data_IF_964293811285
#
_entry.id   IF_964293811285
#
_cell.length_a   1.000
_cell.length_b   1.000
_cell.length_c   1.000
_cell.angle_alpha   90.00
_cell.angle_beta   90.00
_cell.angle_gamma   90.00
#
_symmetry.space_group_name_H-M   'P 1'
#
loop_
_entity.id
_entity.type
_entity.pdbx_description
1 polymer ?
#
# COMPACT_ATOMS: atom_id res chain seq x y z
N UNK A 1 13.93 -21.45 -26.20
CA UNK A 1 13.38 -20.12 -25.56
C UNK A 1 14.46 -19.70 -24.51
N UNK A 2 13.88 -17.77 -24.74
CA UNK A 2 14.95 -17.29 -24.08
C UNK A 2 14.41 -17.36 -22.55
N UNK A 3 15.24 -16.76 -21.67
CA UNK A 3 14.70 -16.54 -20.32
C UNK A 3 13.66 -15.13 -20.15
N UNK A 4 13.00 -15.47 -19.52
CA UNK A 4 12.06 -13.61 -19.62
C UNK A 4 13.08 -12.79 -18.65
N UNK A 5 13.35 -11.62 -18.95
CA UNK A 5 14.27 -10.78 -18.40
C UNK A 5 13.92 -10.42 -17.37
N UNK A 6 14.88 -10.28 -16.09
CA UNK A 6 14.93 -10.34 -14.82
C UNK A 6 15.66 -9.03 -14.25
N UNK A 7 14.80 -8.50 -13.72
CA UNK A 7 15.48 -6.49 -13.65
C UNK A 7 15.84 -7.13 -11.74
N UNK A 8 16.78 -6.39 -11.21
CA UNK A 8 16.92 -6.10 -10.06
C UNK A 8 15.97 -5.14 -9.46
N UNK A 9 16.30 -5.13 -7.90
CA UNK A 9 15.56 -4.62 -7.31
C UNK A 9 16.22 -3.07 -7.47
N UNK A 10 14.82 -1.86 -7.33
CA UNK A 10 15.32 -0.34 -7.10
C UNK A 10 14.61 0.47 -6.41
N UNK A 11 15.16 1.51 -5.85
CA UNK A 11 13.84 2.78 -5.60
C UNK A 11 13.96 3.55 -6.01
N UNK A 12 12.12 4.36 -6.23
CA UNK A 12 11.81 5.38 -6.58
C UNK A 12 12.44 7.16 -6.06
N UNK A 13 12.42 7.32 -6.96
CA UNK A 13 12.63 9.35 -7.11
C UNK A 13 11.58 9.68 -5.26
N UNK A 14 11.98 10.41 -4.53
CA UNK A 14 10.77 10.89 -3.95
C UNK A 14 10.15 11.77 -4.32
N UNK A 15 8.97 11.01 -3.74
CA UNK A 15 7.29 11.13 -4.58
C UNK A 15 6.31 11.59 -3.77
N UNK A 16 5.01 12.05 -4.06
CA UNK A 16 4.08 12.26 -3.06
C UNK A 16 3.09 11.25 -2.91
N UNK A 17 2.62 10.60 -2.05
CA UNK A 17 1.93 9.63 -1.74
C UNK A 17 0.63 9.77 -2.42
N UNK A 18 -0.26 8.93 -3.22
CA UNK A 18 -1.93 9.23 -3.54
C UNK A 18 -2.22 8.09 -3.31
N UNK A 19 -3.95 7.62 -2.70
CA UNK A 19 -3.88 6.65 -2.34
C UNK A 19 -3.02 5.24 -1.74
N UNK A 20 -2.64 5.59 -0.74
CA UNK A 20 -1.11 5.12 -0.14
C UNK A 20 -2.54 3.46 0.87
N UNK A 21 -2.55 2.63 0.69
CA UNK A 21 -2.95 1.55 1.72
C UNK A 21 -1.50 0.90 2.27
N UNK A 22 -0.87 1.27 3.07
CA UNK A 22 0.15 0.91 3.84
C UNK A 22 0.54 0.42 4.81
N UNK A 23 -0.72 1.24 5.76
CA UNK A 23 -0.87 0.29 7.37
C UNK A 23 -1.48 -0.72 7.21
N UNK A 24 -2.70 -0.91 6.44
CA UNK A 24 -3.54 -1.80 6.53
C UNK A 24 -3.72 -2.42 4.87
N UNK A 25 -3.65 -3.74 4.28
CA UNK A 25 -3.89 -4.15 2.73
C UNK A 25 -6.01 -3.57 2.55
N UNK A 26 -5.41 -3.17 1.63
CA UNK A 26 -7.14 -2.77 0.71
C UNK A 26 -7.94 -4.00 0.46
N UNK A 27 -8.75 -4.18 1.34
CA UNK A 27 -9.42 -5.66 0.48
C UNK A 27 -10.77 -5.81 -0.08
N UNK A 28 -11.05 -4.50 -0.59
CA UNK A 28 -12.19 -3.71 -1.83
C UNK A 28 -12.29 -4.75 -2.46
N UNK A 29 -11.31 -4.96 -3.37
CA UNK A 29 -10.83 -5.87 -4.74
C UNK A 29 -10.46 -7.33 -4.89
N UNK A 30 -9.89 -7.48 -3.48
CA UNK A 30 -9.10 -8.21 -3.27
C UNK A 30 -9.45 -9.32 -1.96
N UNK A 31 -9.96 -10.02 -1.98
CA UNK A 31 -10.63 -10.48 -0.54
C UNK A 31 -9.16 -10.54 0.79
N UNK A 32 -8.93 -11.41 0.26
CA UNK A 32 -6.96 -11.30 0.58
C UNK A 32 -6.24 -10.13 0.92
N UNK A 33 -6.77 -9.07 0.58
CA UNK A 33 -5.74 -7.65 0.44
C UNK A 33 -4.85 -7.25 -0.28
N UNK A 34 -4.51 -5.98 -0.57
CA UNK A 34 -3.14 -6.03 -1.67
C UNK A 34 -3.18 -4.21 -0.69
N UNK A 35 -1.68 -4.44 -0.24
CA UNK A 35 -0.59 -2.77 -0.18
C UNK A 35 -0.26 -2.76 -1.28
N UNK A 36 -0.40 -1.45 -1.81
CA UNK A 36 -0.44 -0.24 -2.73
C UNK A 36 -0.23 1.46 -2.41
N UNK A 37 0.37 1.76 -3.35
CA UNK A 37 0.89 3.02 -3.57
C UNK A 37 0.81 3.74 -4.82
N UNK A 38 0.23 4.64 -5.19
CA UNK A 38 0.57 5.51 -6.49
C UNK A 38 1.23 6.78 -6.04
N UNK A 39 2.08 7.19 -6.89
CA UNK A 39 3.02 8.20 -6.40
C UNK A 39 2.97 9.05 -7.63
N UNK A 40 3.12 10.53 -6.61
CA UNK A 40 3.08 11.77 -7.82
C UNK A 40 4.27 12.61 -7.76
N UNK A 41 4.80 12.57 -9.30
CA UNK A 41 5.84 13.67 -9.21
C UNK A 41 5.88 14.45 -10.40
N UNK A 42 6.50 15.63 -9.89
CA UNK A 42 6.78 17.03 -11.20
C UNK A 42 7.33 16.17 -12.23
N UNK A 43 7.19 16.19 -13.70
CA UNK A 43 7.92 16.16 -14.75
C UNK A 43 9.37 16.49 -14.86
N UNK A 44 9.39 17.89 -14.27
CA UNK A 44 10.62 18.44 -14.10
C UNK A 44 11.61 18.34 -13.04
N UNK A 45 11.36 17.63 -12.02
CA UNK A 45 12.45 16.92 -11.68
C UNK A 45 13.40 15.47 -12.40
N UNK A 46 14.50 16.21 -12.61
CA UNK A 46 15.64 15.49 -13.24
C UNK A 46 15.78 13.48 -12.48
N UNK A 47 15.78 13.80 -11.07
CA UNK A 47 15.47 12.11 -10.74
C UNK A 47 14.74 11.45 -11.31
N UNK A 48 13.04 11.96 -11.21
CA UNK A 48 12.36 11.37 -11.55
C UNK A 48 12.38 11.11 -13.21
N UNK A 49 12.60 12.14 -13.91
CA UNK A 49 12.85 12.13 -15.53
C UNK A 49 13.77 10.54 -15.57
N UNK A 50 15.48 10.37 -14.71
CA UNK A 50 15.90 9.75 -15.41
C UNK A 50 15.41 8.21 -14.78
N UNK A 51 14.93 8.16 -13.69
CA UNK A 51 13.84 7.26 -13.37
C UNK A 51 12.66 6.67 -14.26
N UNK A 52 12.36 7.18 -14.96
CA UNK A 52 11.38 7.28 -15.94
C UNK A 52 11.42 6.47 -17.27
N UNK A 53 12.88 7.05 -17.73
CA UNK A 53 13.72 6.83 -18.63
C UNK A 53 14.34 5.09 -18.29
N UNK A 54 14.97 4.97 -17.43
CA UNK A 54 14.88 3.35 -16.89
C UNK A 54 14.23 2.75 -16.99
N UNK A 55 12.50 2.73 -16.56
CA UNK A 55 11.53 2.03 -16.26
C UNK A 55 11.31 2.01 -17.71
N UNK A 56 10.84 3.08 -19.08
CA UNK A 56 10.55 2.85 -20.25
C UNK A 56 11.31 1.90 -20.98
N UNK A 57 12.83 2.29 -20.58
CA UNK A 57 13.87 0.92 -21.24
C UNK A 57 13.73 -0.62 -20.78
N UNK A 58 13.46 -0.33 -19.66
CA UNK A 58 12.75 -1.83 -19.03
C UNK A 58 11.58 -2.76 -19.60
N UNK A 59 10.86 -1.97 -19.68
CA UNK A 59 9.76 -1.68 -20.87
C UNK A 59 9.48 -2.23 -22.20
N UNK A 60 10.78 -1.45 -22.90
CA UNK A 60 10.85 -1.72 -23.99
C UNK A 60 11.81 -3.50 -24.52
N UNK A 61 12.76 -3.52 -23.26
CA UNK A 61 13.37 -4.77 -23.27
C UNK A 61 12.24 -6.15 -22.74
N UNK A 62 11.28 -6.28 -22.33
CA UNK A 62 9.80 -6.55 -21.96
C UNK A 62 9.19 -7.10 -23.61
N UNK A 63 9.06 -5.96 -24.01
CA UNK A 63 8.22 -5.78 -25.22
C UNK A 63 8.93 -6.59 -26.53
N UNK A 64 10.75 -6.21 -26.58
CA UNK A 64 11.41 -6.98 -27.46
C UNK A 64 11.25 -9.25 -27.36
N UNK A 65 11.57 -9.32 -25.88
CA UNK A 65 11.18 -10.22 -25.57
C UNK A 65 10.24 -11.18 -25.56
N UNK A 66 8.93 -10.55 -25.75
CA UNK A 66 7.24 -10.90 -26.33
C UNK A 66 7.43 -10.93 -27.69
N UNK A 67 7.40 -10.34 -28.31
CA UNK A 67 7.79 -10.02 -29.95
C UNK A 67 8.42 -11.50 -30.52
N UNK A 68 9.86 -11.68 -29.87
CA UNK A 68 10.26 -12.78 -30.12
C UNK A 68 9.68 -14.13 -29.56
N UNK A 69 9.02 -14.02 -28.64
CA UNK A 69 8.30 -15.30 -28.15
C UNK A 69 7.26 -15.70 -28.41
N UNK A 70 6.63 -14.46 -29.06
CA UNK A 70 4.93 -14.75 -29.61
C UNK A 70 4.81 -14.52 -30.85
N UNK A 71 5.45 -14.62 -31.55
CA UNK A 71 5.59 -14.37 -33.02
C UNK A 71 4.32 -14.21 -34.04
N UNK A 72 3.13 -14.75 -33.09
CA UNK A 72 2.06 -15.17 -34.02
C UNK A 72 0.87 -13.92 -33.46
N UNK A 73 1.46 -13.15 -32.54
CA UNK A 73 0.57 -12.08 -32.14
C UNK A 73 1.44 -10.28 -31.64
N UNK A 74 2.86 -10.76 -32.44
CA UNK A 74 4.09 -9.39 -31.99
C UNK A 74 3.21 -8.58 -32.51
N UNK A 75 2.58 -8.21 -33.73
CA UNK A 75 1.88 -6.96 -34.34
C UNK A 75 0.93 -6.46 -33.16
N UNK A 76 0.38 -7.24 -32.28
CA UNK A 76 -0.78 -7.06 -31.30
C UNK A 76 -0.79 -6.23 -30.24
N UNK A 77 0.70 -6.70 -29.91
CA UNK A 77 1.16 -6.15 -28.72
C UNK A 77 1.35 -4.96 -28.42
N UNK A 78 0.91 -4.57 -27.14
CA UNK A 78 1.15 -2.64 -26.90
C UNK A 78 1.81 -2.69 -25.34
N UNK A 79 2.41 -1.93 -25.81
CA UNK A 79 3.33 -1.17 -24.49
C UNK A 79 2.98 -0.41 -22.91
N UNK A 80 2.99 -1.25 -22.05
CA UNK A 80 2.03 -0.85 -21.23
C UNK A 80 3.26 -0.01 -19.84
N UNK A 81 2.99 1.60 -20.17
CA UNK A 81 3.94 2.19 -19.46
C UNK A 81 3.15 2.41 -18.31
N UNK A 82 3.76 2.51 -16.88
CA UNK A 82 3.11 2.46 -15.49
C UNK A 82 3.12 3.90 -15.32
N UNK A 83 2.91 4.99 -16.28
CA UNK A 83 2.84 6.15 -15.66
C UNK A 83 1.59 6.72 -16.69
N UNK A 84 1.11 7.82 -15.70
CA UNK A 84 -0.25 8.80 -16.66
C UNK A 84 -0.20 9.89 -16.58
N UNK A 85 -0.59 10.71 -16.95
CA UNK A 85 -1.07 12.33 -16.31
C UNK A 85 -1.82 12.66 -15.67
N UNK A 86 -1.76 13.20 -14.30
CA UNK A 86 -2.42 13.72 -13.39
C UNK A 86 -3.70 14.82 -13.74
N UNK A 87 -4.71 14.39 -13.33
CA UNK A 87 -5.73 14.97 -13.67
C UNK A 87 -6.80 15.47 -12.46
N UNK A 88 -6.77 16.57 -12.60
CA UNK A 88 -8.00 17.37 -11.50
C UNK A 88 -9.27 16.55 -11.73
N UNK A 89 -9.84 17.36 -10.15
CA UNK A 89 -11.31 16.92 -10.29
C UNK A 89 -12.35 17.36 -11.67
N UNK A 90 -12.03 17.71 -12.27
CA UNK A 90 -12.70 19.02 -13.03
C UNK A 90 -12.14 18.02 -14.79
N UNK A 91 -10.84 16.99 -14.23
CA UNK A 91 -10.83 16.40 -16.01
C UNK A 91 -9.48 17.32 -16.53
N UNK A 92 -8.69 18.24 -15.67
CA UNK A 92 -7.77 19.04 -16.63
C UNK A 92 -6.75 18.49 -15.94
N UNK A 93 -5.84 18.37 -16.85
CA UNK A 93 -4.29 18.15 -17.01
C UNK A 93 -3.82 18.99 -15.55
N UNK A 94 -3.20 18.72 -14.59
CA UNK A 94 -2.21 19.19 -13.22
C UNK A 94 -0.76 19.80 -14.20
N UNK A 95 -0.38 19.31 -14.79
CA UNK A 95 0.88 18.91 -15.41
C UNK A 95 1.89 18.21 -14.44
N UNK A 96 1.31 17.55 -13.79
CA UNK A 96 2.12 16.47 -13.14
C UNK A 96 1.68 14.48 -13.50
N UNK A 97 2.52 14.29 -13.02
CA UNK A 97 2.74 12.52 -13.39
C UNK A 97 2.42 11.28 -11.97
N UNK A 98 1.44 10.72 -12.26
CA UNK A 98 1.20 9.87 -11.49
C UNK A 98 2.09 8.16 -11.81
N UNK A 99 2.86 7.54 -11.06
CA UNK A 99 3.64 6.73 -11.29
C UNK A 99 2.60 5.19 -10.99
N UNK A 100 2.31 4.53 -11.49
CA UNK A 100 0.91 4.00 -11.16
C UNK A 100 1.54 2.48 -10.33
N UNK A 101 1.21 2.63 -9.08
CA UNK A 101 0.79 1.87 -7.98
C UNK A 101 1.88 0.25 -7.74
N UNK A 102 2.95 0.64 -7.46
CA UNK A 102 3.23 -0.08 -6.86
C UNK A 102 2.27 -1.73 -5.82
N UNK A 103 2.31 -2.49 -5.86
CA UNK A 103 1.52 -3.48 -5.30
C UNK A 103 2.26 -4.82 -4.84
N UNK A 104 1.79 -5.02 -3.32
CA UNK A 104 2.05 -6.34 -2.62
C UNK A 104 0.98 -7.20 -1.80
N UNK A 105 0.95 -7.77 -2.82
CA UNK A 105 -0.56 -9.12 -2.05
C UNK A 105 -0.20 -8.96 -0.71
N UNK A 106 -1.32 -9.29 0.58
CA UNK A 106 -0.92 -9.53 1.79
C UNK A 106 -1.09 -11.31 2.28
N UNK A 107 -1.40 -11.60 1.61
CA UNK A 107 -1.65 -13.04 1.23
C UNK A 107 -1.01 -13.88 -0.06
N UNK A 108 -0.06 -14.72 0.03
CA UNK A 108 0.67 -15.20 -0.99
C UNK A 108 0.53 -16.69 -1.03
N UNK A 109 -0.12 -17.31 -1.71
CA UNK A 109 0.36 -19.00 -1.95
C UNK A 109 1.11 -19.72 -2.42
N UNK A 110 1.97 -20.09 -1.96
CA UNK A 110 3.28 -21.14 -2.37
C UNK A 110 3.18 -21.82 -3.59
N UNK A 111 3.17 -22.40 -5.12
CA UNK A 111 2.80 -23.36 -5.62
C UNK A 111 3.64 -24.57 -5.09
N UNK A 112 4.55 -24.69 -4.87
CA UNK A 112 5.21 -26.22 -4.18
C UNK A 112 4.63 -26.74 -2.88
N UNK A 113 4.47 -26.62 -2.27
CA UNK A 113 3.33 -26.40 -1.07
C UNK A 113 2.03 -26.30 -0.63
N UNK A 114 1.61 -25.69 -1.12
CA UNK A 114 0.63 -24.74 -1.22
C UNK A 114 0.26 -24.04 -0.12
N UNK A 115 1.07 -23.68 0.65
CA UNK A 115 1.44 -22.54 2.03
C UNK A 115 0.77 -21.44 2.17
N UNK A 116 0.19 -20.91 2.74
CA UNK A 116 -0.62 -19.46 2.92
C UNK A 116 0.99 -18.57 3.48
N UNK A 117 0.99 -17.97 2.70
CA UNK A 117 2.33 -16.89 3.99
C UNK A 117 2.05 -15.44 3.72
N UNK A 118 1.73 -14.98 4.97
CA UNK A 118 0.98 -13.52 5.02
C UNK A 118 2.42 -12.39 4.89
N UNK A 119 1.96 -11.76 3.84
CA UNK A 119 3.12 -10.54 3.70
C UNK A 119 2.76 -9.17 4.12
N UNK A 120 3.77 -8.26 4.80
CA UNK A 120 3.56 -6.76 5.16
C UNK A 120 4.41 -6.20 3.85
N UNK A 121 4.53 -4.88 4.46
CA UNK A 121 5.20 -4.13 3.58
C UNK A 121 6.02 -3.30 4.84
N UNK A 122 7.34 -3.70 4.69
CA UNK A 122 8.05 -2.69 5.89
C UNK A 122 8.44 -1.32 6.00
N UNK A 123 7.65 -0.47 6.96
CA UNK A 123 7.62 1.11 6.58
C UNK A 123 8.87 1.54 7.20
N UNK A 124 9.87 2.36 7.30
CA UNK A 124 11.13 2.83 7.22
C UNK A 124 10.81 4.26 7.47
N UNK A 125 11.45 5.16 8.42
CA UNK A 125 11.84 6.40 8.55
C UNK A 125 12.48 6.78 7.70
N UNK A 126 12.89 8.40 7.72
CA UNK A 126 14.39 9.16 6.81
C UNK A 126 15.61 8.78 7.07
N UNK A 127 15.71 7.69 8.59
CA UNK A 127 17.00 7.23 8.99
C UNK A 127 17.52 6.25 8.56
N UNK A 128 16.31 5.23 8.51
CA UNK A 128 16.25 3.68 8.04
C UNK A 128 15.69 2.93 9.01
N UNK A 129 15.12 3.37 10.54
CA UNK A 129 14.59 3.10 11.53
C UNK A 129 13.06 2.55 11.32
N UNK A 130 13.20 1.13 11.53
CA UNK A 130 11.58 0.24 11.22
C UNK A 130 10.46 0.91 12.01
N UNK A 131 9.35 1.43 11.60
CA UNK A 131 8.29 1.50 11.81
C UNK A 131 7.19 1.24 12.04
N UNK A 132 6.44 0.97 13.06
CA UNK A 132 5.53 0.00 13.29
C UNK A 132 3.91 0.45 12.35
N UNK A 133 3.43 0.10 11.29
CA UNK A 133 2.52 0.70 11.00
C UNK A 133 1.26 1.13 12.08
N UNK A 134 1.24 0.65 13.06
CA UNK A 134 0.32 0.83 13.73
C UNK A 134 0.25 2.28 14.40
N UNK A 135 1.95 2.34 14.70
CA UNK A 135 2.24 3.86 15.34
C UNK A 135 2.32 4.74 14.49
N UNK A 136 2.00 5.06 13.14
CA UNK A 136 1.98 5.90 12.26
C UNK A 136 0.93 5.66 10.86
N UNK A 137 -0.02 6.82 10.64
CA UNK A 137 -0.68 6.81 9.68
C UNK A 137 0.15 7.39 8.33
N UNK A 138 0.24 6.57 7.00
CA UNK A 138 1.12 7.04 5.78
C UNK A 138 -0.59 7.29 5.11
N UNK A 139 -1.08 8.44 5.30
CA UNK A 139 -1.72 9.33 4.44
C UNK A 139 -1.34 9.47 2.99
N UNK A 140 -2.42 10.48 2.14
CA UNK A 140 -2.17 11.22 0.99
C UNK A 140 -0.82 12.43 1.54
N UNK A 141 -0.59 13.17 0.47
CA UNK A 141 0.86 14.12 0.16
C UNK A 141 1.71 13.55 1.44
N UNK A 142 1.92 12.32 2.18
CA UNK A 142 2.92 11.61 2.68
C UNK A 142 4.40 12.05 1.39
N UNK A 143 5.42 12.28 1.60
CA UNK A 143 6.69 12.06 0.35
C UNK A 143 7.55 10.90 1.13
N UNK A 144 6.97 10.15 0.41
CA UNK A 144 8.46 8.76 0.26
C UNK A 144 8.90 8.08 -0.79
N UNK A 145 9.41 7.38 -0.61
CA UNK A 145 10.26 6.55 -1.54
C UNK A 145 9.86 4.70 -1.49
N UNK A 146 9.70 3.89 -2.62
CA UNK A 146 9.18 2.94 -2.80
C UNK A 146 10.65 1.81 -3.43
N UNK A 147 10.96 0.94 -3.18
CA UNK A 147 11.58 -0.09 -2.88
C UNK A 147 10.90 -1.01 -3.73
N UNK A 148 10.73 -1.58 -4.95
CA UNK A 148 10.05 -2.11 -6.35
C UNK A 148 10.76 -3.43 -6.77
N UNK A 149 10.61 -3.88 -7.29
CA UNK A 149 10.96 -5.23 -7.54
C UNK A 149 10.30 -5.33 -8.87
N UNK A 150 10.95 -4.63 -10.28
CA UNK A 150 10.20 -4.95 -11.37
C UNK A 150 10.11 -6.01 -12.10
N UNK A 151 8.56 -6.89 -12.58
CA UNK A 151 8.71 -8.21 -13.22
C UNK A 151 7.97 -7.92 -14.74
N UNK A 152 8.64 -8.54 -15.59
CA UNK A 152 7.71 -8.89 -16.98
C UNK A 152 6.24 -9.42 -16.96
N UNK A 153 5.22 -8.85 -17.34
CA UNK A 153 4.10 -9.61 -17.45
C UNK A 153 3.82 -9.33 -19.17
N UNK A 154 2.55 -10.04 -19.65
CA UNK A 154 2.20 -9.84 -20.86
C UNK A 154 0.36 -10.20 -20.06
N UNK A 155 -0.59 -9.42 -20.82
CA UNK A 155 -1.94 -10.03 -20.97
C UNK A 155 -2.13 -10.17 -22.03
N UNK A 156 -2.97 -11.56 -21.89
CA UNK A 156 -3.86 -12.02 -23.10
C UNK A 156 -4.64 -11.04 -23.70
N UNK A 157 -5.92 -10.83 -23.00
CA UNK A 157 -7.11 -10.28 -22.84
C UNK A 157 -6.87 -8.98 -24.07
N UNK A 158 -6.06 -8.30 -23.80
CA UNK A 158 -5.74 -6.64 -24.59
C UNK A 158 -4.21 -6.79 -25.32
N UNK A 159 -3.63 -7.91 -25.09
CA UNK A 159 -2.02 -8.27 -25.47
C UNK A 159 -1.32 -7.02 -25.02
N UNK A 160 -1.09 -6.32 -23.72
CA UNK A 160 -0.56 -5.38 -23.09
C UNK A 160 1.02 -5.87 -22.33
N UNK A 161 1.72 -5.73 -22.25
CA UNK A 161 2.99 -6.15 -22.40
C UNK A 161 3.54 -5.06 -21.74
N UNK A 162 4.17 -5.33 -19.73
CA UNK A 162 5.01 -4.07 -19.12
C UNK A 162 5.88 -5.08 -18.20
N UNK A 163 5.26 -3.97 -17.34
CA UNK A 163 6.20 -4.55 -15.67
C UNK A 163 5.08 -4.21 -14.44
N UNK A 164 5.02 -5.58 -14.08
CA UNK A 164 4.14 -5.65 -12.65
C UNK A 164 5.05 -5.02 -11.88
N UNK A 165 4.96 -4.06 -10.85
CA UNK A 165 6.00 -3.17 -9.80
C UNK A 165 5.51 -4.20 -8.10
N UNK A 166 6.52 -5.20 -8.14
CA UNK A 166 6.24 -5.69 -6.81
C UNK A 166 6.54 -4.84 -5.65
N UNK A 167 6.32 -3.75 -4.71
CA UNK A 167 5.93 -3.45 -3.83
C UNK A 167 7.00 -4.07 -2.41
N UNK A 168 8.32 -3.60 -2.03
CA UNK A 168 9.06 -4.47 -1.56
C UNK A 168 9.06 -3.79 0.31
N UNK A 169 9.04 -2.48 0.40
CA UNK A 169 9.37 -1.61 1.46
C UNK A 169 8.93 -0.14 0.79
N UNK A 170 8.80 0.40 1.98
CA UNK A 170 8.89 1.93 1.84
C UNK A 170 9.71 3.05 2.91
N UNK A 171 10.13 3.98 2.39
CA UNK A 171 10.82 4.98 3.75
C UNK A 171 9.98 6.14 3.22
N UNK A 172 9.60 6.46 4.51
CA UNK A 172 8.98 7.79 4.84
C UNK A 172 9.80 8.75 4.98
N UNK A 173 9.95 10.39 4.18
CA UNK A 173 10.69 10.83 4.30
C UNK A 173 10.04 12.33 5.38
N UNK A 174 8.54 12.26 4.61
CA UNK A 174 8.10 13.68 5.42
C UNK A 174 6.72 12.86 5.91
N UNK A 175 6.01 12.70 6.83
CA UNK A 175 4.66 12.62 6.95
C UNK A 175 3.69 13.68 6.49
N UNK A 176 2.85 13.20 5.89
CA UNK A 176 1.21 14.83 5.37
C UNK A 176 0.72 15.17 6.71
N UNK A 177 0.95 16.44 7.40
CA UNK A 177 0.34 17.18 8.07
C UNK A 177 -1.04 16.77 7.34
N UNK A 178 -2.07 16.96 8.66
CA UNK A 178 -3.57 16.34 8.36
C UNK A 178 -3.97 18.24 8.73
N UNK A 179 -4.89 18.71 7.83
CA UNK A 179 -5.59 20.17 8.27
C UNK A 179 -5.42 20.55 9.65
N UNK A 180 -4.91 21.44 9.93
CA UNK A 180 -5.10 21.66 11.42
C UNK A 180 -6.71 22.39 11.65
N UNK A 181 -6.91 22.22 12.75
CA UNK A 181 -8.44 23.08 13.39
C UNK A 181 -8.61 24.48 12.22
N UNK A 182 -7.67 25.36 12.57
CA UNK A 182 -7.62 26.31 11.69
C UNK A 182 -7.89 26.04 10.31
N UNK A 183 -7.39 25.23 9.63
CA UNK A 183 -7.25 25.19 8.30
C UNK A 183 -9.02 24.72 7.97
N UNK A 184 -9.58 24.10 8.78
CA UNK A 184 -11.12 23.48 8.88
C UNK A 184 -12.18 24.60 8.93
N UNK A 185 -11.61 25.41 9.26
CA UNK A 185 -12.28 26.93 10.07
C UNK A 185 -13.01 26.78 10.91
N UNK A 186 -12.39 26.32 11.84
CA UNK A 186 -13.13 25.95 13.41
C UNK A 186 -12.80 27.40 13.78
N UNK A 187 -13.33 27.57 14.95
CA UNK A 187 -12.34 28.84 16.07
C UNK A 187 -12.56 27.92 17.37
N UNK A 188 -11.80 28.46 18.44
CA UNK A 188 -11.81 28.17 19.43
C UNK A 188 -12.96 28.59 20.40
N UNK A 189 -13.93 27.54 21.17
CA UNK A 189 -14.97 27.54 21.93
C UNK A 189 -14.63 27.62 23.21
N UNK A 190 -14.63 28.46 24.26
CA UNK A 190 -14.27 29.09 25.33
C UNK A 190 -14.82 28.15 26.44
N UNK A 191 -16.44 27.39 26.35
CA UNK A 191 -17.23 26.98 27.38
C UNK A 191 -17.25 25.03 26.57
N UNK A 192 -16.08 24.72 25.07
CA UNK A 192 -16.46 23.31 24.90
C UNK A 192 -15.46 21.99 25.65
N UNK A 193 -15.92 20.87 25.10
CA UNK A 193 -15.16 19.55 25.36
C UNK A 193 -14.03 19.73 25.29
N UNK A 194 -13.09 19.70 26.41
CA UNK A 194 -11.87 19.38 26.25
C UNK A 194 -11.20 17.98 26.04
N UNK A 195 -10.50 17.42 25.16
CA UNK A 195 -10.01 16.35 25.61
C UNK A 195 -8.79 15.93 26.23
N UNK A 196 -8.72 14.76 27.43
CA UNK A 196 -8.14 14.44 28.10
C UNK A 196 -7.34 13.50 27.96
N UNK A 197 -6.01 13.49 27.45
CA UNK A 197 -5.40 12.00 27.02
C UNK A 197 -5.22 11.22 28.52
N UNK A 198 -5.16 11.55 29.89
CA UNK A 198 -5.40 11.10 30.67
C UNK A 198 -6.58 10.32 31.27
N UNK A 199 -7.46 10.86 30.90
CA UNK A 199 -8.84 9.97 31.04
C UNK A 199 -9.30 9.44 29.96
N UNK A 200 -9.06 9.41 29.05
CA UNK A 200 -9.09 8.37 27.57
C UNK A 200 -8.63 6.96 27.61
N UNK A 201 -7.29 7.26 28.24
CA UNK A 201 -6.45 5.84 28.43
C UNK A 201 -7.54 5.66 30.14
N UNK A 202 -7.43 6.12 30.78
CA UNK A 202 -8.31 5.69 31.82
C UNK A 202 -9.62 4.63 32.03
N UNK A 203 -10.33 5.37 30.79
CA UNK A 203 -11.92 4.99 30.03
C UNK A 203 -11.34 3.30 29.30
N UNK A 204 -10.58 3.66 28.57
CA UNK A 204 -10.55 1.91 27.34
C UNK A 204 -10.02 1.18 28.81
N UNK A 205 -9.18 1.57 30.22
CA UNK A 205 -9.17 0.40 30.71
C UNK A 205 -9.83 -0.13 31.44
N UNK A 206 -10.91 0.96 32.04
CA UNK A 206 -12.01 0.14 33.03
C UNK A 206 -13.29 -0.62 31.98
N UNK A 207 -13.41 0.03 30.86
CA UNK A 207 -13.99 -1.21 29.62
C UNK A 207 -13.69 -2.28 29.17
N UNK A 208 -12.08 -2.08 29.10
CA UNK A 208 -11.63 -3.72 28.86
C UNK A 208 -11.50 -4.58 30.27
N UNK A 209 -11.87 -4.10 31.59
CA UNK A 209 -12.14 -4.65 32.65
C UNK A 209 -13.50 -4.98 32.58
N UNK A 210 -14.37 -4.51 32.54
CA UNK A 210 -15.44 -4.55 32.49
C UNK A 210 -16.00 -5.56 31.68
N UNK A 211 -15.55 -5.77 30.27
CA UNK A 211 -15.73 -6.94 29.26
C UNK A 211 -15.15 -8.13 29.64
N UNK A 212 -14.07 -8.16 30.28
CA UNK A 212 -13.19 -9.48 31.24
C UNK A 212 -14.36 -9.80 32.15
N UNK A 213 -14.76 -9.20 33.16
CA UNK A 213 -16.38 -9.40 33.79
C UNK A 213 -17.14 -10.41 33.30
N UNK A 214 -17.89 -9.89 32.21
CA UNK A 214 -18.78 -10.48 31.61
C UNK A 214 -18.74 -11.66 31.03
N UNK A 215 -17.11 -12.02 30.54
CA UNK A 215 -17.23 -13.60 29.70
C UNK A 215 -16.40 -14.51 30.88
N UNK A 216 -16.39 -14.06 31.86
CA UNK A 216 -16.55 -15.57 33.14
C UNK A 216 -17.87 -15.78 33.93
N UNK A 217 -18.49 -16.50 33.56
CA UNK A 217 -20.02 -17.26 34.38
C UNK A 217 -19.47 -18.06 35.91
N UNK A 218 -19.68 -17.32 36.93
CA UNK A 218 -19.48 -18.17 37.84
C UNK A 218 -19.47 -19.67 37.58
N UNK A 219 -18.79 -20.31 38.40
CA UNK A 219 -19.58 -21.95 38.41
C UNK A 219 -20.63 -21.79 39.28
N UNK A 220 -21.41 -23.20 38.89
CA UNK A 220 -22.85 -22.99 39.28
C UNK A 220 -22.36 -24.17 40.59
N UNK A 221 -23.42 -23.59 41.90
CA UNK A 221 -23.14 -24.51 42.59
C UNK A 221 -23.98 -26.17 42.81
N UNK A 222 -23.13 -27.31 42.37
CA UNK A 222 -23.90 -28.19 42.49
C UNK A 222 -24.96 -28.32 43.62
N UNK A 223 -26.37 -28.75 42.89
CA UNK A 223 -27.26 -28.96 44.25
C UNK A 223 -27.21 -30.52 44.20
N UNK A 224 -26.44 -31.32 45.53
CA UNK A 224 -27.10 -32.68 45.65
C UNK A 224 -28.65 -32.83 45.42
N UNK A 225 -29.03 -33.46 45.11
CA UNK A 225 -30.01 -34.22 45.32
C UNK A 225 -30.25 -35.49 45.48
N UNK A 226 -30.43 -35.60 46.66
CA UNK A 226 -30.32 -37.51 46.85
C UNK A 226 -31.91 -37.84 47.30
N UNK A 227 -32.12 -38.40 46.67
CA UNK A 227 -33.34 -39.24 46.61
C UNK A 227 -33.55 -40.51 46.13
N UNK A 228 -33.39 -41.55 47.13
CA UNK A 228 -33.69 -43.02 47.34
C UNK A 228 -35.19 -43.15 46.69
N UNK A 229 -35.11 -44.25 45.84
CA UNK A 229 -35.80 -45.20 45.78
C UNK A 229 -35.70 -46.14 44.43
#
# INVERSE_FOLDING_TARGET
MAAAPKFKKMTTPKGTALYPNLNSPDTKFVPEGVYSCKMVFDPSDPEWAAFKEKICAMVDEVMEYYKAEKPKVKKKLKAHYPFVEETDENGEETGREIFQTPKQNAVIRRKSDDKIIKMTVPLFDSKGKEIDPKAMFVGNGTVLKCAIQPAPFHKNDDNSVGLALRLKAVQVIQVASGPSFADMGFEEEEDGFEFDEEQAVAQQQTDNEEVARFDNPAPEAGTEDDTDF
#
